data_IF_677269581917
#
_entry.id   IF_677269581917
#
_cell.length_a   1.000
_cell.length_b   1.000
_cell.length_c   1.000
_cell.angle_alpha   90.00
_cell.angle_beta   90.00
_cell.angle_gamma   90.00
#
_symmetry.space_group_name_H-M   'P 1'
#
loop_
_entity.id
_entity.type
_entity.pdbx_description
1 polymer ?
#
# COMPACT_ATOMS: atom_id res chain seq x y z
N UNK A 1 -4.62 -11.71 1.66
CA UNK A 1 -4.71 -10.37 0.62
C UNK A 1 -4.37 -10.65 -0.70
N UNK A 2 -2.82 -10.54 -1.02
CA UNK A 2 -2.61 -10.50 -2.28
C UNK A 2 -3.47 -11.63 -3.49
N UNK A 3 -2.96 -13.04 -2.70
CA UNK A 3 -4.03 -14.24 -3.72
C UNK A 3 -5.44 -14.28 -4.46
N UNK A 4 -6.03 -13.63 -3.27
CA UNK A 4 -7.81 -13.02 -3.37
C UNK A 4 -7.84 -11.82 -4.94
N UNK A 5 -6.59 -11.36 -4.48
CA UNK A 5 -6.73 -9.63 -5.27
C UNK A 5 -6.35 -10.31 -7.18
N UNK A 6 -6.07 -11.29 -7.43
CA UNK A 6 -5.46 -11.75 -8.44
C UNK A 6 -6.36 -11.23 -9.88
N UNK A 7 -7.47 -10.85 -10.06
CA UNK A 7 -8.39 -9.98 -10.95
C UNK A 7 -7.78 -8.84 -11.01
N UNK A 8 -7.66 -7.76 -9.59
CA UNK A 8 -7.06 -6.90 -9.56
C UNK A 8 -5.24 -6.50 -10.35
N UNK A 9 -4.70 -7.10 -10.17
CA UNK A 9 -3.30 -6.99 -10.74
C UNK A 9 -3.65 -6.44 -12.08
N UNK A 10 -4.51 -7.05 -13.14
CA UNK A 10 -4.81 -6.40 -13.74
C UNK A 10 -4.53 -5.33 -14.11
N UNK A 11 -5.44 -4.45 -13.30
CA UNK A 11 -5.58 -2.86 -13.09
C UNK A 11 -5.18 -2.43 -11.96
N UNK A 12 -4.27 -2.70 -11.14
CA UNK A 12 -3.72 -2.51 -10.00
C UNK A 12 -2.14 -2.93 -10.16
N UNK A 13 -1.68 -1.97 -9.02
CA UNK A 13 -0.02 -2.04 -8.54
C UNK A 13 0.37 -1.55 -7.01
N UNK A 14 0.80 -2.29 -6.55
CA UNK A 14 0.95 -1.81 -5.25
C UNK A 14 2.28 -1.81 -4.61
N UNK A 15 3.39 -1.22 -3.62
CA UNK A 15 4.60 -1.26 -2.95
C UNK A 15 3.60 -1.53 -1.42
N UNK A 16 4.08 -2.47 -0.95
CA UNK A 16 3.45 -2.71 0.40
C UNK A 16 4.92 -3.07 0.87
N UNK A 17 5.27 -2.61 2.53
CA UNK A 17 6.22 -2.77 3.11
C UNK A 17 5.93 -3.11 4.85
N UNK A 18 6.64 -4.12 5.34
CA UNK A 18 6.55 -4.53 6.40
C UNK A 18 7.73 -3.83 7.45
N UNK A 19 7.25 -3.27 8.21
CA UNK A 19 8.24 -2.65 8.99
C UNK A 19 7.97 -2.87 10.29
N UNK A 20 9.29 -2.85 11.62
CA UNK A 20 9.45 -3.06 12.38
C UNK A 20 9.98 -4.49 12.55
N UNK A 21 9.66 -5.14 13.98
CA UNK A 21 10.45 -6.50 14.47
C UNK A 21 9.64 -7.56 14.81
N UNK A 22 9.81 -8.90 15.13
CA UNK A 22 9.09 -9.49 15.52
C UNK A 22 8.20 -9.20 17.10
N UNK A 23 7.11 -9.74 16.63
CA UNK A 23 5.65 -9.03 18.20
C UNK A 23 5.67 -7.21 17.79
N UNK A 24 6.44 -6.36 16.76
CA UNK A 24 6.23 -5.12 16.90
C UNK A 24 5.93 -4.73 15.24
N UNK A 25 5.42 -5.30 14.75
CA UNK A 25 5.23 -5.19 12.76
C UNK A 25 4.08 -4.28 12.63
N UNK A 26 4.26 -3.28 11.78
CA UNK A 26 3.25 -2.65 10.72
C UNK A 26 3.44 -3.11 9.09
N UNK A 27 2.42 -2.64 8.80
CA UNK A 27 2.53 -2.85 7.27
C UNK A 27 1.72 -2.00 6.77
N UNK A 28 2.54 -1.27 5.77
CA UNK A 28 2.17 -0.10 5.40
C UNK A 28 2.74 0.45 4.00
N UNK A 29 2.03 1.10 2.78
CA UNK A 29 2.04 0.87 1.51
C UNK A 29 1.45 1.68 0.27
N UNK A 30 1.82 1.82 -0.25
CA UNK A 30 1.60 2.48 -1.88
C UNK A 30 0.48 2.10 -2.44
N UNK A 31 -0.78 2.11 -2.91
CA UNK A 31 -1.62 1.64 -4.20
C UNK A 31 -1.95 2.15 -5.39
N UNK A 32 -1.88 1.86 -6.55
CA UNK A 32 -2.00 2.58 -7.60
C UNK A 32 -3.37 1.50 -8.28
N UNK A 33 -3.93 2.05 -8.26
CA UNK A 33 -5.34 1.26 -9.33
C UNK A 33 -6.28 2.52 -10.26
N UNK A 34 -6.66 1.58 -11.41
CA UNK A 34 -7.51 2.30 -12.33
C UNK A 34 -8.72 2.69 -12.02
N UNK A 35 -8.81 3.69 -11.83
CA UNK A 35 -10.32 4.70 -11.11
C UNK A 35 -10.26 5.48 -10.18
N UNK A 36 -11.37 6.53 -9.57
CA UNK A 36 -11.31 7.56 -8.88
C UNK A 36 -11.35 6.79 -6.95
N UNK A 37 -12.64 5.92 -7.30
CA UNK A 37 -12.85 4.89 -6.01
C UNK A 37 -11.81 4.04 -5.80
N UNK A 38 -12.46 3.54 -4.35
CA UNK A 38 -11.37 2.67 -3.52
C UNK A 38 -11.85 1.24 -4.51
N UNK A 39 -10.72 0.72 -5.10
CA UNK A 39 -10.87 -0.18 -6.06
C UNK A 39 -11.56 -1.90 -5.01
N UNK A 40 -11.39 -1.64 -3.48
CA UNK A 40 -12.23 -2.96 -2.87
C UNK A 40 -13.42 -2.95 -2.82
N UNK A 41 -14.25 -1.42 -3.33
CA UNK A 41 -15.52 -1.44 -2.67
C UNK A 41 -15.95 -2.24 -4.11
N UNK A 42 -15.55 -2.20 -5.11
CA UNK A 42 -15.86 -2.51 -6.01
C UNK A 42 -16.67 -3.90 -6.13
N UNK A 43 -15.95 -4.67 -5.53
CA UNK A 43 -16.48 -6.57 -5.33
C UNK A 43 -16.04 -7.02 -3.98
N UNK A 44 -17.70 -7.72 -3.34
CA UNK A 44 -17.43 -8.24 -2.09
C UNK A 44 -16.17 -8.94 -2.13
N UNK A 45 -15.91 -9.85 -2.75
CA UNK A 45 -14.59 -11.07 -2.52
C UNK A 45 -13.03 -9.99 -2.50
N UNK A 46 -13.05 -8.53 -2.60
CA UNK A 46 -11.94 -8.06 -2.14
C UNK A 46 -11.84 -7.17 -0.87
N UNK A 47 -13.50 -7.10 -0.03
CA UNK A 47 -13.79 -6.41 1.32
C UNK A 47 -12.96 -7.21 1.87
N UNK A 48 -13.24 -8.54 2.31
CA UNK A 48 -12.57 -8.93 3.53
C UNK A 48 -11.64 -8.50 4.09
N UNK A 49 -10.84 -8.37 3.72
CA UNK A 49 -8.99 -7.88 4.11
C UNK A 49 -8.99 -6.49 4.41
N UNK A 50 -9.64 -5.80 3.60
CA UNK A 50 -9.60 -4.37 3.32
C UNK A 50 -10.13 -3.79 4.82
N UNK A 51 -10.74 -4.02 5.48
CA UNK A 51 -11.53 -3.18 6.41
C UNK A 51 -10.42 -2.95 7.77
N UNK A 52 -9.61 -3.97 7.74
CA UNK A 52 -8.41 -3.98 8.68
C UNK A 52 -7.53 -3.12 8.12
N UNK A 53 -7.44 -2.07 7.04
CA UNK A 53 -6.64 -1.14 6.90
C UNK A 53 -6.89 0.01 6.60
N UNK A 54 -6.39 0.87 6.90
CA UNK A 54 -6.62 2.52 6.82
C UNK A 54 -6.67 2.70 5.14
N UNK A 55 -7.43 3.60 4.39
CA UNK A 55 -7.12 4.20 3.09
C UNK A 55 -7.34 5.49 3.55
N UNK A 56 -6.42 6.36 2.53
CA UNK A 56 -6.22 7.81 2.23
C UNK A 56 -6.24 7.91 0.64
N UNK A 57 -7.13 8.61 0.07
CA UNK A 57 -6.70 8.94 -1.62
C UNK A 57 -5.32 10.43 -1.03
N UNK A 58 -4.66 9.96 -1.88
CA UNK A 58 -3.82 10.93 -2.16
C UNK A 58 -3.65 11.79 -3.22
N UNK A 59 -3.16 13.10 -2.85
CA UNK A 59 -3.31 13.94 -4.12
C UNK A 59 -2.12 14.02 -4.53
N UNK A 60 -2.02 13.84 -6.26
CA UNK A 60 -0.70 13.41 -6.97
C UNK A 60 -0.07 14.73 -6.71
N UNK A 61 -0.60 15.97 -6.90
CA UNK A 61 -0.04 17.57 -6.44
C UNK A 61 0.90 17.46 -5.43
N UNK A 62 0.79 16.82 -4.50
CA UNK A 62 1.12 17.30 -2.93
C UNK A 62 2.59 16.63 -2.89
N UNK A 63 3.03 17.14 -2.79
CA UNK A 63 4.82 17.29 -1.93
C UNK A 63 4.57 15.63 -1.20
N UNK A 64 4.07 15.55 -0.35
CA UNK A 64 3.24 14.34 0.89
C UNK A 64 3.44 13.28 -0.37
N UNK A 65 2.83 13.38 -1.32
CA UNK A 65 2.40 11.72 -1.90
C UNK A 65 3.69 11.83 -2.72
N UNK A 66 4.44 12.88 -3.72
CA UNK A 66 5.54 12.44 -4.51
C UNK A 66 6.81 11.62 -2.90
N UNK A 67 6.95 12.21 -1.89
CA UNK A 67 7.76 11.82 -1.19
C UNK A 67 7.38 10.28 -0.89
N UNK A 68 6.26 10.19 -0.29
CA UNK A 68 5.44 9.19 -0.14
C UNK A 68 5.95 7.83 -1.59
N UNK A 69 5.13 8.28 -2.90
CA UNK A 69 5.62 7.45 -4.08
C UNK A 69 7.15 7.00 -4.25
N UNK A 70 7.93 7.68 -3.92
CA UNK A 70 9.46 7.73 -3.90
C UNK A 70 9.74 6.87 -2.98
N UNK A 71 9.77 7.10 -1.95
CA UNK A 71 9.73 6.01 -0.50
C UNK A 71 9.44 5.16 -0.84
N UNK A 72 8.09 4.29 -0.95
CA UNK A 72 7.96 3.24 -1.14
C UNK A 72 8.23 2.80 -2.26
N UNK A 73 8.37 2.98 -3.22
CA UNK A 73 9.50 2.47 -4.80
C UNK A 73 10.71 2.56 -5.42
N UNK A 74 11.55 3.18 -3.92
CA UNK A 74 12.64 2.88 -4.23
C UNK A 74 12.71 1.92 -2.91
N UNK A 75 11.91 2.18 -2.06
CA UNK A 75 12.49 0.85 -0.59
C UNK A 75 13.18 1.70 0.23
N UNK A 76 13.78 3.19 -0.57
CA UNK A 76 14.98 3.81 0.04
C UNK A 76 14.28 5.26 0.57
N UNK A 77 14.40 5.13 2.33
CA UNK A 77 13.44 6.73 2.62
C UNK A 77 13.75 6.33 4.20
N UNK A 78 13.40 7.28 4.94
CA UNK A 78 13.38 7.38 6.59
C UNK A 78 11.92 7.20 6.78
N UNK A 79 11.20 6.75 6.26
CA UNK A 79 9.53 5.96 6.57
C UNK A 79 9.35 7.34 7.85
N UNK A 80 9.08 8.47 7.88
CA UNK A 80 8.61 9.30 9.18
C UNK A 80 7.88 8.52 9.93
N UNK A 81 6.81 8.65 8.49
CA UNK A 81 5.52 8.71 8.89
C UNK A 81 5.25 7.11 9.91
N UNK A 82 6.03 6.56 9.47
CA UNK A 82 5.61 4.87 10.50
C UNK A 82 6.63 4.64 11.42
N UNK A 83 8.01 5.16 11.28
CA UNK A 83 8.58 5.48 12.73
C UNK A 83 9.26 3.96 13.09
N UNK A 84 9.38 3.51 12.29
CA UNK A 84 9.81 1.59 12.35
C UNK A 84 10.78 1.61 11.16
N UNK A 85 11.72 0.69 11.26
CA UNK A 85 12.84 0.30 10.42
C UNK A 85 11.86 -0.54 8.86
N UNK A 86 12.74 -0.32 8.35
CA UNK A 86 12.13 -1.26 6.99
C UNK A 86 12.52 -2.38 7.06
N UNK A 87 12.00 -3.88 6.87
CA UNK A 87 11.96 -5.41 7.05
C UNK A 87 12.15 -5.30 6.00
N UNK A 88 10.90 -6.03 4.96
CA UNK A 88 10.45 -6.45 4.01
C UNK A 88 9.49 -5.96 3.19
N UNK A 89 10.14 -5.46 1.87
CA UNK A 89 9.39 -4.96 0.38
C UNK A 89 9.01 -6.14 -0.10
N UNK A 90 7.34 -6.32 -0.32
CA UNK A 90 6.46 -7.14 -1.58
C UNK A 90 5.59 -5.82 -2.28
N UNK A 91 6.31 -6.44 -4.08
CA UNK A 91 5.50 -6.03 -4.50
C UNK A 91 4.20 -6.62 -5.46
N UNK A 92 3.07 -6.08 -5.30
CA UNK A 92 1.41 -6.53 -6.48
C UNK A 92 1.63 -6.16 -7.78
N UNK A 93 2.08 -7.01 -8.12
CA UNK A 93 2.47 -7.05 -9.90
C UNK A 93 1.19 -8.52 -10.42
#
# INVERSE_FOLDING_TARGET
MFQRLDKLRKTGFASVILFGTNNDSSISGVWVFRGQDLAFTLSEDWQIDYESYTWRKLDSDSEECKTLVKEYFCWEGDFKHVGKAFNQGKIFK
#
